data_IF_684838402531
#
_entry.id   IF_684838402531
#
_cell.length_a   1.000
_cell.length_b   1.000
_cell.length_c   1.000
_cell.angle_alpha   90.00
_cell.angle_beta   90.00
_cell.angle_gamma   90.00
#
_symmetry.space_group_name_H-M   'P 1'
#
loop_
_entity.id
_entity.type
_entity.pdbx_description
1 polymer ?
#
# COMPACT_ATOMS: atom_id res chain seq x y z
N UNK A 1 -5.87 -26.55 -1.98
CA UNK A 1 -4.84 -25.84 -3.14
C UNK A 1 -3.87 -24.67 -2.23
N UNK A 2 -2.70 -24.79 -2.60
CA UNK A 2 -1.98 -23.80 -2.05
C UNK A 2 -1.87 -22.62 -2.38
N UNK A 3 -1.86 -21.66 -1.00
CA UNK A 3 -2.23 -19.98 -1.32
C UNK A 3 -0.64 -20.09 -2.10
N UNK A 4 -0.53 -19.24 -3.42
CA UNK A 4 0.43 -18.60 -4.11
C UNK A 4 1.61 -17.54 -3.12
N UNK A 5 2.49 -17.50 -3.33
CA UNK A 5 3.34 -16.10 -2.72
C UNK A 5 3.45 -15.18 -3.25
N UNK A 6 3.29 -13.77 -3.02
CA UNK A 6 4.10 -12.76 -3.46
C UNK A 6 5.15 -12.41 -2.86
N UNK A 7 6.02 -12.39 -4.03
CA UNK A 7 8.08 -12.48 -3.07
C UNK A 7 8.70 -11.00 -4.03
N UNK A 8 7.88 -10.28 -4.78
CA UNK A 8 8.49 -8.95 -5.28
C UNK A 8 7.07 -8.20 -5.71
N UNK A 9 7.97 -6.67 -5.91
CA UNK A 9 6.99 -5.73 -5.77
C UNK A 9 7.06 -5.12 -7.25
N UNK A 10 6.37 -4.75 -8.20
CA UNK A 10 6.14 -4.21 -9.75
C UNK A 10 5.88 -2.77 -9.34
N UNK A 11 6.83 -1.90 -9.99
CA UNK A 11 6.02 -0.17 -10.22
C UNK A 11 5.12 -0.13 -11.16
N UNK A 12 4.89 -1.09 -11.80
CA UNK A 12 4.01 -0.66 -12.41
C UNK A 12 2.46 -1.88 -12.57
N UNK A 13 1.83 -2.42 -12.07
CA UNK A 13 0.33 -3.39 -12.38
C UNK A 13 -0.16 -3.50 -13.55
N UNK A 14 0.33 -3.40 -14.39
CA UNK A 14 -0.57 -3.81 -15.32
C UNK A 14 -1.35 -4.96 -15.80
N UNK A 15 -2.68 -5.28 -15.89
CA UNK A 15 -3.48 -6.40 -16.42
C UNK A 15 -2.97 -6.94 -14.96
N UNK A 16 -3.57 -6.38 -13.78
CA UNK A 16 -3.54 -6.94 -12.41
C UNK A 16 -4.80 -8.06 -12.13
N UNK A 17 -4.24 -9.50 -12.05
CA UNK A 17 -5.89 -10.37 -11.88
C UNK A 17 -6.40 -9.97 -10.64
N UNK A 18 -6.14 -9.20 -9.56
CA UNK A 18 -6.77 -8.99 -8.24
C UNK A 18 -6.50 -7.37 -7.76
N UNK A 19 -7.22 -6.82 -6.86
CA UNK A 19 -6.37 -5.63 -6.02
C UNK A 19 -6.75 -5.94 -5.04
N UNK A 20 -5.90 -5.56 -4.27
CA UNK A 20 -5.51 -5.45 -2.43
C UNK A 20 -5.81 -4.01 -1.86
N UNK A 21 -6.92 -3.59 -0.98
CA UNK A 21 -7.37 -2.61 -0.59
C UNK A 21 -6.46 -2.34 0.64
N UNK A 22 -5.88 -1.32 1.27
CA UNK A 22 -5.05 -1.48 2.00
C UNK A 22 -5.01 -0.03 2.98
N UNK A 23 -5.26 0.12 4.27
CA UNK A 23 -4.74 1.49 5.00
C UNK A 23 -3.44 1.50 4.91
N UNK A 24 -3.24 3.11 5.37
CA UNK A 24 -1.47 3.27 5.52
C UNK A 24 -0.72 2.52 6.97
N UNK A 25 -1.66 1.82 7.61
CA UNK A 25 -0.58 1.15 8.66
C UNK A 25 -0.44 -0.48 8.07
N UNK A 26 -1.32 -0.66 7.38
CA UNK A 26 -1.23 -2.07 6.42
C UNK A 26 -0.43 -1.92 5.37
N UNK A 27 0.08 -0.47 4.73
CA UNK A 27 1.31 -0.85 3.96
C UNK A 27 2.25 -0.54 4.35
N UNK A 28 2.77 -1.37 5.13
CA UNK A 28 4.11 -1.80 5.98
C UNK A 28 4.57 -2.71 6.56
N UNK A 29 4.54 -4.00 5.70
CA UNK A 29 4.48 -5.34 5.67
C UNK A 29 5.84 -6.30 5.20
N UNK A 30 6.41 -6.98 5.77
CA UNK A 30 7.03 -8.43 4.80
C UNK A 30 6.48 -9.41 4.67
N UNK A 31 5.41 -10.09 5.58
CA UNK A 31 4.89 -11.62 5.46
C UNK A 31 3.74 -11.30 6.44
N UNK A 32 2.57 -11.92 5.87
CA UNK A 32 1.47 -11.75 5.95
C UNK A 32 0.34 -12.32 4.87
N UNK A 33 -0.62 -12.99 5.23
CA UNK A 33 -1.58 -13.53 4.68
C UNK A 33 -2.82 -12.45 4.25
N UNK A 34 -2.81 -12.38 2.72
CA UNK A 34 -3.97 -11.84 1.97
C UNK A 34 -4.68 -12.29 1.62
N UNK A 35 -6.23 -11.49 1.57
CA UNK A 35 -7.21 -11.97 0.32
C UNK A 35 -7.34 -10.68 -0.36
N UNK A 36 -7.34 -10.86 -1.61
CA UNK A 36 -7.73 -9.90 -2.76
C UNK A 36 -9.14 -9.44 -2.89
N UNK A 37 -9.83 -8.21 -3.24
CA UNK A 37 -10.96 -7.80 -3.05
C UNK A 37 -12.08 -8.81 -4.19
N UNK A 38 -11.26 -9.11 -5.06
CA UNK A 38 -12.17 -10.22 -5.75
C UNK A 38 -11.82 -11.83 -5.58
N UNK A 39 -11.43 -11.98 -4.23
CA UNK A 39 -11.31 -13.39 -3.11
C UNK A 39 -10.05 -13.72 -3.49
N UNK A 40 -8.87 -13.83 -3.95
CA UNK A 40 -7.73 -14.27 -4.58
C UNK A 40 -6.92 -14.39 -3.34
N UNK A 41 -6.57 -15.50 -2.77
CA UNK A 41 -6.15 -15.80 -1.62
C UNK A 41 -4.69 -15.95 -1.76
N UNK A 42 -3.56 -15.15 -1.25
CA UNK A 42 -2.27 -14.94 -1.43
C UNK A 42 -1.35 -15.17 -0.28
N UNK A 43 -0.25 -14.94 0.06
CA UNK A 43 0.64 -15.12 1.32
C UNK A 43 1.89 -14.02 0.76
N UNK A 44 1.74 -12.88 1.28
CA UNK A 44 2.91 -11.45 0.85
C UNK A 44 4.12 -12.37 1.86
N UNK A 45 5.09 -12.50 1.06
CA UNK A 45 6.18 -12.54 1.70
C UNK A 45 7.58 -12.30 1.22
N UNK A 46 7.94 -11.26 1.42
CA UNK A 46 9.39 -9.85 0.98
C UNK A 46 10.47 -10.61 2.27
N UNK A 47 11.39 -10.17 0.94
CA UNK A 47 12.69 -10.50 1.75
C UNK A 47 13.13 -9.66 3.18
N UNK A 48 12.24 -8.19 3.57
CA UNK A 48 12.06 -7.16 4.44
C UNK A 48 10.90 -6.98 4.40
N UNK A 49 10.73 -5.85 5.85
CA UNK A 49 9.56 -5.49 5.52
C UNK A 49 9.55 -4.13 4.53
N UNK A 50 8.92 -3.87 3.80
CA UNK A 50 8.34 -2.74 2.99
C UNK A 50 7.31 -2.11 2.61
N UNK A 51 7.52 -0.84 2.02
CA UNK A 51 5.76 -0.20 1.82
C UNK A 51 5.65 -0.75 0.63
N UNK A 52 4.30 -1.23 0.85
CA UNK A 52 3.52 -1.01 -0.38
C UNK A 52 2.37 0.06 -0.94
N UNK A 53 2.90 0.60 -1.57
CA UNK A 53 2.65 2.39 -1.50
C UNK A 53 1.77 1.83 -2.63
N UNK A 54 -0.08 2.32 -3.31
CA UNK A 54 -0.92 2.98 -4.17
C UNK A 54 -0.52 2.42 -5.02
N UNK A 55 -1.00 1.92 -6.08
CA UNK A 55 -0.51 1.84 -7.58
C UNK A 55 0.84 1.09 -7.71
N UNK A 56 1.48 0.23 -7.11
CA UNK A 56 2.32 -0.44 -6.93
C UNK A 56 1.35 -2.46 -7.69
N UNK A 57 2.57 -3.25 -7.73
CA UNK A 57 2.10 -4.55 -8.04
C UNK A 57 2.34 -5.60 -6.99
N UNK A 58 1.82 -6.51 -6.24
CA UNK A 58 2.29 -7.38 -5.84
C UNK A 58 2.58 -8.90 -6.66
N UNK A 59 3.86 -9.29 -7.32
CA UNK A 59 4.29 -10.38 -8.08
C UNK A 59 4.12 -11.73 -7.34
N UNK A 60 2.94 -12.64 -7.85
CA UNK A 60 3.00 -13.53 -7.58
C UNK A 60 3.63 -15.02 -7.76
N UNK A 61 3.96 -16.07 -7.24
CA UNK A 61 4.81 -17.04 -8.03
C UNK A 61 4.80 -17.55 -9.40
N UNK A 62 3.30 -17.09 -9.44
CA UNK A 62 2.91 -18.13 -10.52
C UNK A 62 2.31 -16.62 -11.51
N UNK A 63 3.11 -15.69 -11.47
CA UNK A 63 3.40 -14.51 -12.37
C UNK A 63 1.74 -13.98 -12.56
N UNK A 64 1.30 -14.12 -11.57
CA UNK A 64 -0.20 -13.19 -11.93
C UNK A 64 0.45 -11.82 -11.33
N UNK A 65 -0.70 -10.75 -10.90
CA UNK A 65 -0.02 -9.26 -10.11
C UNK A 65 -1.41 -8.86 -9.30
N UNK A 66 -1.10 -8.58 -8.12
CA UNK A 66 -2.45 -7.92 -7.57
C UNK A 66 -2.15 -6.86 -7.22
N UNK A 67 -2.77 -5.88 -7.60
CA UNK A 67 -2.32 -4.33 -7.91
C UNK A 67 -2.87 -3.97 -6.06
N UNK A 68 -2.11 -2.93 -5.25
CA UNK A 68 -1.83 -2.53 -4.18
C UNK A 68 -2.96 -0.81 -4.60
N UNK A 69 -4.16 -0.76 -3.43
CA UNK A 69 -5.12 -0.07 -3.43
C UNK A 69 -5.02 0.68 -2.10
N UNK A 70 -5.01 2.38 -2.16
CA UNK A 70 -5.03 2.81 -1.03
C UNK A 70 -6.63 2.63 -0.55
N UNK A 71 -6.56 2.50 0.73
CA UNK A 71 -8.36 2.63 1.48
C UNK A 71 -8.49 4.05 1.47
N UNK A 72 -9.84 4.28 2.05
CA UNK A 72 -10.42 5.37 2.17
C UNK A 72 -10.37 5.35 3.50
N UNK A 73 -9.64 6.73 3.90
CA UNK A 73 -9.60 6.64 5.80
C UNK A 73 -10.31 8.46 5.81
N UNK A 74 -10.43 8.69 7.31
CA UNK A 74 -11.29 9.36 7.92
C UNK A 74 -9.28 10.53 7.88
N UNK A 75 -9.29 11.63 6.82
CA UNK A 75 -8.19 12.41 7.00
C UNK A 75 -8.70 13.92 7.58
N UNK A 76 -7.89 14.57 7.46
CA UNK A 76 -7.84 16.34 7.52
C UNK A 76 -7.42 16.86 6.52
N UNK A 77 -7.99 17.30 5.85
CA UNK A 77 -7.36 18.26 4.53
C UNK A 77 -7.18 19.95 5.05
N UNK A 78 -5.77 19.71 5.33
CA UNK A 78 -5.35 21.30 5.93
C UNK A 78 -4.72 22.12 4.47
N UNK A 79 -5.59 23.46 4.35
CA UNK A 79 -4.91 24.13 3.61
C UNK A 79 -4.15 25.49 3.62
N UNK A 80 -3.02 25.43 2.87
CA UNK A 80 -2.49 26.61 3.73
C UNK A 80 -2.62 28.02 2.34
N UNK A 81 -2.61 29.44 2.67
CA UNK A 81 -2.92 30.42 2.28
C UNK A 81 -1.51 31.16 0.95
N UNK A 82 -0.27 30.73 1.87
CA UNK A 82 0.53 30.95 1.00
C UNK A 82 2.02 29.72 1.52
N UNK A 83 2.91 30.31 0.91
CA UNK A 83 4.49 29.17 1.53
C UNK A 83 4.80 29.51 2.64
N UNK A 84 4.86 30.79 3.54
CA UNK A 84 5.05 30.83 5.03
C UNK A 84 3.89 30.68 5.72
N UNK A 85 2.78 29.85 5.24
CA UNK A 85 1.54 29.50 6.10
C UNK A 85 2.06 27.77 6.27
N UNK A 86 2.26 27.38 5.16
CA UNK A 86 2.61 26.22 4.80
C UNK A 86 3.82 25.45 6.03
N UNK A 87 4.68 26.34 5.79
CA UNK A 87 5.87 25.92 7.03
C UNK A 87 5.50 26.54 8.29
N UNK A 88 4.57 27.34 8.65
CA UNK A 88 4.37 27.08 10.03
C UNK A 88 3.10 26.42 10.53
N UNK A 89 2.40 25.90 9.47
CA UNK A 89 1.26 24.96 9.98
C UNK A 89 2.59 23.54 9.79
N UNK A 90 3.10 22.96 8.97
CA UNK A 90 4.60 21.90 8.96
C UNK A 90 4.64 21.78 9.91
N UNK A 91 5.29 23.16 10.49
CA UNK A 91 6.07 23.07 11.95
C UNK A 91 5.16 22.98 13.21
N UNK A 92 3.73 23.24 12.80
CA UNK A 92 3.13 23.13 14.61
C UNK A 92 2.26 21.53 14.22
N UNK A 93 2.90 20.92 13.27
CA UNK A 93 2.29 19.37 13.07
C UNK A 93 3.20 18.52 13.77
N UNK A 94 4.61 19.09 13.04
CA UNK A 94 5.34 17.69 13.41
C UNK A 94 6.25 17.90 14.95
N UNK A 95 5.80 19.22 15.99
CA UNK A 95 6.16 19.71 16.84
C UNK A 95 5.04 18.72 18.18
N UNK A 96 3.76 18.22 17.58
CA UNK A 96 3.00 17.28 18.43
C UNK A 96 3.59 15.52 18.58
N UNK A 97 4.38 15.51 18.01
CA UNK A 97 4.73 13.76 18.07
C UNK A 97 6.40 13.77 18.01
#
# INVERSE_FOLDING_TARGET
>A
MARPRATSITTSPFHAADTVTLDYDSRFRRRIAMTGNDGTEFLLHLSEATELRAGCGLVLEDGRVIAVEAADEPVADIYSRDRHHLVRLAWHLGNRH
#
